data_IF_087234082049
#
_entry.id   IF_087234082049
#
_cell.length_a   1.000
_cell.length_b   1.000
_cell.length_c   1.000
_cell.angle_alpha   90.00
_cell.angle_beta   90.00
_cell.angle_gamma   90.00
#
_symmetry.space_group_name_H-M   'P 1'
#
loop_
_entity.id
_entity.type
_entity.pdbx_description
1 polymer ?
#
# COMPACT_ATOMS: atom_id res chain seq x y z
N UNK A 1 3.21 15.69 -8.44
CA UNK A 1 2.93 16.06 -7.03
C UNK A 1 1.77 16.40 -6.44
N UNK A 2 1.19 16.55 -5.38
CA UNK A 2 0.02 16.66 -4.79
C UNK A 2 -0.49 15.42 -4.13
N UNK A 3 -2.00 15.20 -4.03
CA UNK A 3 -1.85 14.34 -3.00
C UNK A 3 -3.07 12.84 -4.05
N UNK A 4 -2.97 11.66 -4.34
CA UNK A 4 -2.80 10.80 -4.39
C UNK A 4 -2.70 9.93 -3.30
N UNK A 5 -3.15 7.95 -3.30
CA UNK A 5 -3.09 7.00 -3.36
C UNK A 5 -1.49 6.62 -3.25
N UNK A 6 -0.77 6.53 -2.09
CA UNK A 6 0.58 5.98 -2.43
C UNK A 6 0.74 4.46 -3.27
N UNK A 7 1.38 4.09 -3.77
CA UNK A 7 1.78 2.72 -4.71
C UNK A 7 2.17 1.77 -4.04
N UNK A 8 1.39 0.86 -2.89
CA UNK A 8 1.30 0.43 -2.04
C UNK A 8 -0.25 -0.94 -1.88
N UNK A 9 0.19 -2.10 -2.92
CA UNK A 9 -0.84 -2.64 -2.63
C UNK A 9 -1.56 -2.55 -3.87
N UNK A 10 -2.10 -3.95 -4.62
CA UNK A 10 -3.11 -4.04 -6.00
C UNK A 10 -4.22 -3.42 -5.96
N UNK A 11 -4.94 -3.89 -5.21
CA UNK A 11 -6.16 -3.50 -4.60
C UNK A 11 -6.20 -2.07 -4.49
N UNK A 12 -5.71 -1.68 -3.56
CA UNK A 12 -5.23 0.38 -3.19
C UNK A 12 -5.22 0.55 -4.54
N UNK A 13 -4.28 0.60 -5.35
CA UNK A 13 -3.81 0.95 -6.57
C UNK A 13 -4.93 1.00 -7.98
N UNK A 14 -6.21 -0.14 -7.66
CA UNK A 14 -6.72 -0.06 -8.56
C UNK A 14 -8.05 0.67 -8.43
N UNK A 15 -8.72 1.54 -9.59
CA UNK A 15 -9.63 2.38 -9.15
C UNK A 15 -10.84 2.04 -8.53
N UNK A 16 -11.70 2.79 -7.71
CA UNK A 16 -12.65 2.21 -6.88
C UNK A 16 -13.90 1.61 -7.84
N UNK A 17 -14.41 2.44 -9.22
CA UNK A 17 -15.13 1.85 -10.12
C UNK A 17 -14.77 0.77 -10.99
N UNK A 18 -13.82 -0.23 -10.24
CA UNK A 18 -13.54 -1.02 -11.03
C UNK A 18 -13.19 -2.49 -10.35
N UNK A 19 -13.36 -2.37 -9.21
CA UNK A 19 -13.23 -2.99 -8.11
C UNK A 19 -14.07 -4.41 -8.20
N UNK A 20 -13.59 -5.70 -7.80
CA UNK A 20 -14.47 -7.17 -8.01
C UNK A 20 -15.74 -7.07 -7.26
N UNK A 21 -15.43 -6.32 -6.01
CA UNK A 21 -16.46 -6.20 -4.98
C UNK A 21 -16.72 -4.90 -4.63
N UNK A 22 -17.46 -4.93 -4.09
CA UNK A 22 -18.51 -3.92 -3.44
C UNK A 22 -17.36 -2.90 -2.54
N UNK A 23 -16.56 -3.06 -1.71
CA UNK A 23 -16.03 -2.64 -0.52
C UNK A 23 -14.50 -3.20 -1.26
N UNK A 24 -13.45 -2.83 -0.64
CA UNK A 24 -12.14 -3.68 -0.92
C UNK A 24 -11.75 -4.59 0.83
N UNK A 25 -10.75 -5.46 0.80
CA UNK A 25 -10.54 -6.45 1.51
C UNK A 25 -10.20 -6.06 3.04
N UNK A 26 -10.05 -6.41 3.95
CA UNK A 26 -9.95 -6.04 5.37
C UNK A 26 -8.24 -5.63 5.30
N UNK A 27 -7.64 -6.45 4.84
CA UNK A 27 -6.18 -6.26 4.73
C UNK A 27 -5.93 -5.15 4.36
N UNK A 28 -6.22 -4.87 3.04
CA UNK A 28 -6.32 -3.36 2.23
C UNK A 28 -5.94 -2.18 2.78
N UNK A 29 -7.74 -2.46 3.46
CA UNK A 29 -8.25 -1.18 4.55
C UNK A 29 -7.45 -1.27 5.74
N UNK A 30 -6.71 -2.52 6.60
CA UNK A 30 -6.33 -2.01 7.54
C UNK A 30 -4.45 -1.50 7.48
N UNK A 31 -4.08 -2.17 6.31
CA UNK A 31 -2.57 -1.96 6.05
C UNK A 31 -1.98 -0.96 5.03
N UNK A 32 -2.87 -0.81 4.25
CA UNK A 32 -2.54 0.17 2.96
C UNK A 32 -2.35 1.57 3.14
N UNK A 33 -1.36 1.99 3.33
CA UNK A 33 -2.08 4.17 3.64
C UNK A 33 -2.82 4.24 2.29
N UNK A 34 -3.86 5.24 2.73
CA UNK A 34 -4.68 5.90 2.20
C UNK A 34 -4.04 7.09 1.35
N UNK A 35 -4.89 8.04 0.63
CA UNK A 35 -4.32 9.24 -0.01
C UNK A 35 -2.89 10.13 0.93
N UNK A 36 -2.29 10.04 0.25
CA UNK A 36 -0.97 10.79 0.91
C UNK A 36 -0.52 12.09 -0.07
N UNK A 37 -0.02 13.05 0.85
CA UNK A 37 0.26 14.48 0.27
C UNK A 37 1.52 13.79 -0.36
N UNK A 38 2.41 14.21 -1.39
CA UNK A 38 3.61 13.56 -1.66
C UNK A 38 4.28 14.15 -3.23
N UNK A 39 4.98 13.40 -3.82
CA UNK A 39 5.81 13.10 -4.68
C UNK A 39 6.16 11.88 -5.18
N UNK A 40 5.81 11.53 -6.65
CA UNK A 40 6.37 9.94 -6.99
C UNK A 40 6.53 10.13 -8.35
N UNK A 41 7.73 8.90 -8.85
CA UNK A 41 8.33 9.02 -9.96
C UNK A 41 7.76 7.50 -10.28
N UNK A 42 7.56 7.37 -12.03
CA UNK A 42 7.09 5.95 -12.13
C UNK A 42 7.48 6.04 -13.48
N UNK A 43 7.80 4.45 -14.10
CA UNK A 43 7.76 4.42 -15.59
C UNK A 43 8.18 2.84 -15.83
N UNK A 44 7.93 2.76 -17.42
CA UNK A 44 7.79 0.97 -18.20
C UNK A 44 9.61 0.76 -18.91
N UNK A 45 10.87 1.02 -18.06
CA UNK A 45 12.24 1.16 -18.46
C UNK A 45 12.58 0.19 -19.43
N UNK A 46 11.75 -1.14 -19.81
CA UNK A 46 11.62 -2.04 -20.83
C UNK A 46 11.06 -1.30 -22.24
N UNK A 47 10.26 -0.44 -21.93
CA UNK A 47 9.56 0.03 -23.20
C UNK A 47 10.41 1.14 -24.37
N UNK A 48 11.41 1.16 -24.33
CA UNK A 48 12.79 1.41 -24.61
C UNK A 48 13.09 0.53 -26.22
N UNK A 49 12.89 -1.22 -25.47
CA UNK A 49 13.44 -2.70 -26.28
C UNK A 49 11.85 -2.71 -27.63
N UNK A 50 10.70 -2.32 -27.03
CA UNK A 50 9.71 -2.73 -27.88
C UNK A 50 8.53 -2.49 -27.33
N UNK A 51 7.42 -2.31 -27.70
CA UNK A 51 5.60 -2.34 -26.73
C UNK A 51 5.60 -3.51 -26.44
N UNK A 52 6.08 -4.82 -26.88
CA UNK A 52 6.02 -6.12 -26.27
C UNK A 52 6.24 -5.89 -24.82
N UNK A 53 7.43 -5.25 -24.42
CA UNK A 53 8.36 -5.27 -23.49
C UNK A 53 7.98 -4.65 -22.27
N UNK A 54 7.19 -3.58 -22.83
CA UNK A 54 7.19 -2.37 -22.21
C UNK A 54 6.01 -2.42 -20.73
N UNK A 55 5.20 -3.38 -20.83
CA UNK A 55 4.60 -3.95 -19.46
C UNK A 55 5.50 -5.21 -17.97
N UNK A 56 6.46 -5.23 -19.29
CA UNK A 56 7.27 -6.82 -18.36
C UNK A 56 7.79 -5.75 -16.95
N UNK A 57 7.91 -4.45 -17.16
CA UNK A 57 8.70 -4.07 -15.77
C UNK A 57 8.12 -2.53 -15.69
N UNK A 58 6.95 -2.42 -14.67
CA UNK A 58 7.09 -0.96 -14.09
C UNK A 58 7.08 -0.59 -12.83
N UNK A 59 8.03 0.18 -12.15
CA UNK A 59 8.42 0.86 -11.21
C UNK A 59 7.62 2.24 -10.71
N UNK A 60 6.91 2.06 -9.28
CA UNK A 60 6.99 3.01 -8.93
C UNK A 60 8.11 3.74 -7.22
N UNK A 61 7.80 4.84 -7.08
CA UNK A 61 9.05 5.23 -6.02
C UNK A 61 8.33 6.82 -6.22
N UNK A 62 7.84 6.87 -4.40
CA UNK A 62 7.29 8.17 -4.11
C UNK A 62 7.87 8.20 -2.67
N UNK A 63 7.93 9.62 -2.11
CA UNK A 63 8.19 10.48 -1.26
C UNK A 63 6.31 11.21 -0.74
N UNK A 64 6.31 10.71 0.39
CA UNK A 64 5.03 11.30 1.09
C UNK A 64 4.98 12.00 2.71
N UNK A 65 4.11 12.51 3.17
CA UNK A 65 4.33 13.06 4.41
C UNK A 65 4.06 12.18 5.09
N UNK A 66 3.40 10.68 5.13
CA UNK A 66 2.85 9.74 5.86
C UNK A 66 2.01 9.94 6.90
N UNK A 67 1.47 11.22 7.16
CA UNK A 67 0.22 11.34 8.23
C UNK A 67 -1.00 11.62 7.09
N UNK A 68 -1.09 10.99 5.76
CA UNK A 68 -2.54 11.03 5.11
C UNK A 68 -3.47 11.87 4.75
N UNK A 69 -4.66 11.91 4.51
CA UNK A 69 -5.43 12.40 3.89
C UNK A 69 -5.76 13.82 4.12
N UNK A 70 -5.44 15.39 3.68
CA UNK A 70 -6.03 16.58 3.61
C UNK A 70 -4.99 17.09 4.51
N UNK A 71 -3.69 16.83 5.12
CA UNK A 71 -2.90 16.92 5.94
C UNK A 71 -1.38 17.77 5.33
N UNK A 72 -1.27 18.87 5.10
CA UNK A 72 -0.36 19.69 4.56
C UNK A 72 0.53 19.93 4.83
N UNK A 73 0.99 19.89 6.28
CA UNK A 73 2.11 19.99 6.94
C UNK A 73 2.40 18.93 7.64
N UNK A 74 3.72 18.20 7.52
CA UNK A 74 4.36 17.49 8.10
C UNK A 74 4.11 17.13 9.58
N UNK A 75 4.05 16.37 10.27
CA UNK A 75 4.10 16.42 11.70
C UNK A 75 5.17 15.87 11.74
N UNK A 76 6.23 15.49 11.23
CA UNK A 76 7.51 15.15 12.45
C UNK A 76 8.61 15.78 11.81
N UNK A 77 8.61 16.14 9.97
CA UNK A 77 9.84 16.05 9.06
C UNK A 77 10.33 14.83 8.92
N UNK A 78 9.63 13.66 9.02
CA UNK A 78 10.42 12.76 8.19
C UNK A 78 9.40 12.42 7.27
N UNK A 79 9.47 11.74 6.35
CA UNK A 79 8.83 11.13 5.01
C UNK A 79 8.40 10.20 5.25
N UNK A 80 7.13 9.12 4.82
CA UNK A 80 6.92 8.30 4.15
C UNK A 80 7.76 7.75 2.87
N UNK A 81 8.06 6.67 2.73
CA UNK A 81 8.78 6.64 1.53
C UNK A 81 8.41 4.87 1.13
N UNK A 82 7.98 4.80 0.01
CA UNK A 82 6.84 3.76 -1.14
C UNK A 82 7.59 3.42 -2.55
N UNK A 83 7.74 2.24 -2.14
CA UNK A 83 8.18 2.08 -3.72
C UNK A 83 7.56 0.44 -4.31
N UNK A 84 7.53 0.27 -5.57
CA UNK A 84 6.63 -0.56 -5.97
C UNK A 84 7.20 -1.25 -7.11
N UNK A 85 7.56 -2.54 -7.35
CA UNK A 85 7.54 -3.02 -8.67
C UNK A 85 6.37 -3.77 -9.49
N UNK A 86 6.09 -3.63 -10.72
CA UNK A 86 4.96 -4.57 -11.30
C UNK A 86 5.98 -5.43 -12.29
N UNK A 87 5.64 -6.39 -12.69
CA UNK A 87 5.51 -7.08 -13.74
C UNK A 87 4.81 -8.27 -14.71
N UNK A 88 4.71 -8.12 -15.84
CA UNK A 88 3.72 -9.05 -16.69
C UNK A 88 4.28 -9.76 -17.42
N UNK A 89 4.51 -11.61 -16.88
CA UNK A 89 5.47 -12.01 -17.61
C UNK A 89 4.79 -13.03 -18.40
N UNK A 90 3.50 -13.53 -18.29
CA UNK A 90 2.80 -14.16 -19.56
C UNK A 90 1.79 -13.58 -20.13
N UNK A 91 1.76 -12.80 -21.48
CA UNK A 91 0.79 -12.30 -21.99
C UNK A 91 0.58 -13.12 -23.46
N UNK A 92 -0.95 -13.39 -23.99
CA UNK A 92 -1.60 -13.70 -24.55
C UNK A 92 -0.85 -15.44 -24.63
N UNK A 93 -0.43 -16.33 -23.29
CA UNK A 93 -0.30 -17.90 -23.69
C UNK A 93 -1.60 -18.35 -23.38
N UNK A 94 -2.38 -18.01 -22.77
CA UNK A 94 -3.87 -18.94 -22.80
C UNK A 94 -5.07 -18.16 -23.57
N UNK A 95 -4.26 -17.91 -24.61
CA UNK A 95 -5.14 -16.79 -25.54
C UNK A 95 -5.28 -15.62 -25.33
N UNK A 96 -5.97 -14.65 -26.51
CA UNK A 96 -5.90 -13.38 -27.16
C UNK A 96 -6.01 -12.57 -25.41
N UNK A 97 -5.61 -11.66 -25.10
CA UNK A 97 -5.84 -10.40 -23.54
C UNK A 97 -5.89 -11.60 -22.28
N UNK A 98 -5.02 -12.76 -22.29
CA UNK A 98 -4.62 -13.47 -21.18
C UNK A 98 -3.26 -12.82 -20.19
N UNK A 99 -3.06 -12.54 -19.72
CA UNK A 99 -1.52 -12.18 -18.53
C UNK A 99 -1.71 -12.72 -17.16
N UNK A 100 -0.53 -12.80 -16.70
CA UNK A 100 0.35 -13.04 -15.40
C UNK A 100 0.50 -11.45 -15.45
N UNK A 101 0.65 -11.13 -14.11
CA UNK A 101 0.75 -9.98 -13.18
C UNK A 101 1.71 -10.13 -11.65
N UNK A 102 2.34 -9.82 -11.91
CA UNK A 102 3.09 -10.15 -10.21
C UNK A 102 3.77 -8.69 -10.14
N UNK A 103 3.38 -8.07 -8.54
CA UNK A 103 3.50 -7.12 -8.07
C UNK A 103 4.35 -7.37 -6.65
N UNK A 104 5.19 -6.64 -5.98
CA UNK A 104 5.81 -6.25 -4.99
C UNK A 104 5.70 -4.83 -4.72
N UNK A 105 6.14 -4.35 -3.45
CA UNK A 105 6.09 -3.25 -2.38
C UNK A 105 6.61 -3.36 -1.36
N UNK A 106 7.21 -2.00 -0.86
CA UNK A 106 7.93 -1.81 0.34
C UNK A 106 7.76 -0.22 0.81
N UNK A 107 6.87 -0.30 1.80
CA UNK A 107 6.76 0.79 2.38
C UNK A 107 7.64 1.14 3.89
N UNK A 108 8.52 2.63 3.88
CA UNK A 108 8.56 2.97 5.69
C UNK A 108 8.16 4.21 5.68
N UNK A 109 7.97 4.21 7.23
CA UNK A 109 6.92 6.16 7.23
C UNK A 109 7.74 5.62 8.65
N UNK A 110 7.77 7.01 9.76
CA UNK A 110 7.81 7.60 10.66
C UNK A 110 6.93 8.42 10.74
N UNK A 111 5.96 8.07 11.97
CA UNK A 111 4.63 9.36 12.34
C UNK A 111 4.79 9.32 13.66
N UNK A 112 3.78 10.69 14.23
CA UNK A 112 3.87 11.47 15.24
C UNK A 112 2.45 10.68 15.94
N UNK A 113 2.46 10.64 17.72
CA UNK A 113 1.55 10.58 18.08
C UNK A 113 0.28 10.98 17.20
N UNK A 114 -0.75 10.59 17.12
CA UNK A 114 -1.90 11.01 16.38
C UNK A 114 -2.55 10.91 15.03
N UNK A 115 -1.61 10.16 14.65
CA UNK A 115 -1.93 9.60 13.45
C UNK A 115 -2.41 8.63 12.79
N UNK A 116 -3.11 8.45 12.51
CA UNK A 116 -4.04 7.52 11.85
C UNK A 116 -3.21 6.09 10.61
N UNK A 117 -2.95 5.36 10.88
CA UNK A 117 -2.39 4.06 10.20
C UNK A 117 -3.37 3.62 9.81
N UNK A 118 -4.60 3.08 10.24
CA UNK A 118 -5.57 2.70 9.50
C UNK A 118 -6.77 3.23 9.08
N UNK A 119 -7.06 3.73 7.80
CA UNK A 119 -8.23 4.68 7.89
C UNK A 119 -9.58 3.87 7.29
N UNK A 120 -9.36 2.84 7.24
CA UNK A 120 -10.71 1.60 7.09
C UNK A 120 -11.31 1.20 8.20
N UNK A 121 -10.91 1.17 9.37
CA UNK A 121 -11.69 0.98 10.18
C UNK A 121 -11.42 -0.44 11.06
N UNK A 122 -10.44 -1.19 10.44
CA UNK A 122 -10.63 -2.78 11.01
C UNK A 122 -9.32 -3.00 11.49
N UNK A 123 -8.02 -2.09 12.07
CA UNK A 123 -7.26 -2.71 12.54
C UNK A 123 -6.96 -3.20 14.11
N UNK A 124 -8.18 -2.06 14.71
CA UNK A 124 -7.82 -2.11 16.40
C UNK A 124 -9.36 -2.68 16.05
N UNK A 125 -9.56 -4.13 16.89
CA UNK A 125 -10.81 -4.76 17.37
C UNK A 125 -10.83 -4.12 18.78
N UNK A 126 -12.25 -3.71 19.29
CA UNK A 126 -12.30 -2.96 20.59
C UNK A 126 -13.15 -4.38 21.51
N UNK A 127 -13.42 -4.35 22.80
CA UNK A 127 -13.35 -4.97 23.79
C UNK A 127 -15.56 -5.25 23.70
N UNK A 128 -15.74 -4.49 22.52
CA UNK A 128 -17.11 -5.29 22.18
C UNK A 128 -17.38 -5.73 21.01
N UNK A 129 -16.19 -6.05 20.27
CA UNK A 129 -16.03 -6.81 19.22
C UNK A 129 -16.29 -5.90 18.17
N UNK A 130 -16.08 -4.98 18.01
CA UNK A 130 -16.24 -3.71 16.95
C UNK A 130 -14.68 -3.45 16.91
N UNK A 131 -14.71 -3.11 15.21
CA UNK A 131 -13.37 -2.62 14.31
C UNK A 131 -13.17 -1.31 14.35
N UNK A 132 -12.17 -0.57 14.54
CA UNK A 132 -11.74 0.83 14.31
C UNK A 132 -10.69 1.02 13.77
N UNK A 133 -10.27 2.36 13.69
CA UNK A 133 -9.04 2.64 12.79
C UNK A 133 -8.03 2.93 14.35
N UNK A 134 -6.91 2.32 13.67
CA UNK A 134 -6.00 2.67 15.05
C UNK A 134 -4.76 4.01 14.86
N UNK A 135 -5.20 4.81 15.84
CA UNK A 135 -4.81 6.22 15.84
C UNK A 135 -3.26 6.11 16.79
N UNK A 136 -2.22 6.23 16.46
CA UNK A 136 -1.05 5.91 17.32
C UNK A 136 -0.73 7.01 18.01
N UNK A 137 -1.01 5.93 19.61
CA UNK A 137 -1.00 6.67 20.81
C UNK A 137 0.17 7.57 21.13
N UNK A 138 1.78 7.12 20.46
CA UNK A 138 3.00 7.98 20.74
C UNK A 138 3.61 7.59 19.24
N UNK A 139 4.80 8.34 18.89
CA UNK A 139 5.03 8.62 17.75
C UNK A 139 5.97 6.65 17.62
N UNK A 140 5.87 6.44 16.02
CA UNK A 140 6.25 5.58 15.58
C UNK A 140 7.11 5.26 14.25
N UNK A 141 7.97 3.78 14.00
CA UNK A 141 8.80 3.62 12.87
C UNK A 141 8.25 2.19 12.20
N UNK A 142 7.50 2.75 11.62
CA UNK A 142 6.36 1.52 10.70
C UNK A 142 7.02 0.88 9.28
N UNK A 143 7.35 -0.34 9.04
CA UNK A 143 7.60 -0.98 7.61
C UNK A 143 6.90 -1.51 7.36
N UNK A 144 5.89 -1.75 6.20
CA UNK A 144 5.29 -2.77 5.34
C UNK A 144 5.88 -3.35 4.11
N UNK A 145 5.53 -4.53 3.84
CA UNK A 145 5.35 -4.74 2.11
C UNK A 145 4.49 -5.69 1.90
N UNK A 146 4.33 -5.92 0.52
CA UNK A 146 3.25 -6.71 -0.16
C UNK A 146 3.36 -7.77 -0.74
N UNK A 147 3.18 -9.11 -1.65
CA UNK A 147 3.30 -9.45 -2.91
C UNK A 147 1.65 -9.38 -3.70
N UNK A 148 1.68 -9.36 -4.92
CA UNK A 148 0.39 -9.87 -5.23
C UNK A 148 0.99 -10.31 -6.33
N UNK A 149 -0.21 -10.58 -6.85
CA UNK A 149 -0.76 -11.91 -8.40
C UNK A 149 -1.99 -11.74 -9.08
N UNK A 150 -2.21 -10.99 -10.25
CA UNK A 150 -3.58 -11.34 -10.98
C UNK A 150 -3.21 -11.97 -12.43
N UNK A 151 -4.34 -12.96 -12.21
CA UNK A 151 -4.10 -13.90 -13.62
C UNK A 151 -4.88 -13.73 -14.13
N UNK A 152 -4.95 -13.20 -15.58
CA UNK A 152 -6.51 -12.93 -16.28
C UNK A 152 -6.53 -13.90 -17.61
N UNK A 153 -7.33 -14.62 -17.61
CA UNK A 153 -7.80 -16.26 -18.67
C UNK A 153 -8.74 -15.46 -19.06
N UNK A 154 -9.12 -15.02 -20.39
CA UNK A 154 -10.54 -15.36 -21.18
C UNK A 154 -11.38 -14.24 -20.13
N UNK A 155 -12.72 -15.00 -19.45
CA UNK A 155 -13.55 -14.27 -19.13
C UNK A 155 -13.30 -14.63 -17.55
N UNK A 156 -12.42 -15.31 -17.17
CA UNK A 156 -11.77 -15.73 -15.72
C UNK A 156 -10.97 -15.00 -15.15
N UNK A 157 -10.50 -14.54 -13.96
CA UNK A 157 -9.46 -13.87 -13.33
C UNK A 157 -9.56 -14.19 -11.97
N UNK A 158 -8.19 -14.52 -11.21
CA UNK A 158 -7.88 -14.41 -9.94
C UNK A 158 -6.55 -13.83 -10.13
N UNK A 159 -7.30 -13.12 -8.71
CA UNK A 159 -6.35 -11.91 -8.18
C UNK A 159 -6.25 -12.57 -6.55
N UNK A 160 -5.01 -12.62 -6.03
CA UNK A 160 -4.16 -12.66 -4.83
C UNK A 160 -3.27 -11.82 -4.18
N UNK A 161 -3.36 -11.45 -2.76
CA UNK A 161 -2.66 -10.31 -2.57
C UNK A 161 -2.52 -10.60 -0.93
N UNK A 162 -1.16 -10.54 -0.13
CA UNK A 162 -0.73 -10.32 0.74
C UNK A 162 0.07 -9.36 1.33
N UNK A 163 -0.26 -8.78 2.56
CA UNK A 163 0.20 -7.60 2.99
C UNK A 163 0.86 -7.89 4.59
N UNK A 164 1.71 -7.08 4.68
CA UNK A 164 2.33 -7.06 6.42
C UNK A 164 2.74 -5.70 6.23
N UNK A 165 2.39 -5.62 8.17
CA UNK A 165 3.17 -4.39 8.53
C UNK A 165 3.40 -4.32 9.93
N UNK A 166 4.54 -4.12 10.14
CA UNK A 166 5.01 -3.77 11.61
C UNK A 166 5.18 -2.23 12.13
N UNK A 167 4.81 -2.74 12.93
CA UNK A 167 4.93 -1.30 13.95
C UNK A 167 5.46 -1.32 14.99
N UNK A 168 6.72 -0.32 15.16
CA UNK A 168 7.47 0.07 16.50
C UNK A 168 7.17 1.28 17.19
N UNK A 169 7.02 1.68 18.30
CA UNK A 169 6.63 2.32 19.35
C UNK A 169 8.60 3.02 19.84
N UNK A 170 8.42 4.52 18.87
CA UNK A 170 9.80 5.20 19.54
C UNK A 170 9.58 5.85 20.51
N UNK A 171 10.69 5.73 21.00
CA UNK A 171 10.64 6.73 22.68
C UNK A 171 11.42 7.64 22.03
N UNK A 172 10.75 9.51 22.32
CA UNK A 172 11.01 10.42 22.19
C UNK A 172 11.16 10.98 23.52
N UNK A 173 10.94 10.52 24.32
CA UNK A 173 10.63 11.16 26.01
C UNK A 173 9.95 10.37 27.00
N UNK A 174 10.64 8.85 27.25
CA UNK A 174 9.40 8.03 27.69
C UNK A 174 9.61 6.92 27.23
N UNK A 175 9.28 6.14 27.97
CA UNK A 175 8.60 4.85 27.70
C UNK A 175 7.42 4.76 26.33
N UNK A 176 7.61 3.44 25.87
CA UNK A 176 7.00 3.98 24.12
C UNK A 176 5.55 3.58 25.02
N UNK A 177 4.67 4.29 23.99
CA UNK A 177 3.41 4.65 24.14
C UNK A 177 2.69 3.49 23.87
N UNK A 178 2.61 2.30 23.59
CA UNK A 178 1.85 1.44 23.14
C UNK A 178 3.31 0.14 23.19
N UNK A 179 2.54 -1.16 22.59
CA UNK A 179 3.33 -2.24 22.33
C UNK A 179 3.82 -2.25 20.71
N UNK A 180 4.77 -3.05 20.03
CA UNK A 180 5.49 -3.18 18.76
C UNK A 180 4.32 -4.37 18.68
N UNK A 181 3.56 -4.23 17.15
CA UNK A 181 2.78 -5.10 16.91
C UNK A 181 2.88 -5.46 15.30
N UNK A 182 2.27 -6.57 14.67
CA UNK A 182 2.72 -6.79 13.48
C UNK A 182 1.26 -7.24 13.01
N UNK A 183 0.99 -6.81 11.84
CA UNK A 183 -0.34 -7.32 11.40
C UNK A 183 -0.32 -7.49 9.67
N UNK A 184 -0.99 -8.72 9.51
CA UNK A 184 -0.97 -9.29 8.01
C UNK A 184 -2.25 -9.84 7.54
N UNK A 185 -2.40 -10.64 6.26
CA UNK A 185 -3.68 -10.44 5.66
C UNK A 185 -3.38 -10.37 4.17
#
# INVERSE_FOLDING_TARGET
>A
MGQWKAPFGLEQTTPDTTLYTIERTLPTGAITPERQVGIQLWGKPLAVIGPDYADLLTYYAGIFNGNGRNITNNDNNNFMYVGRLESTLFKDVFGKGSFLKLGADILNSRDDKGTNISQSLNLLVNSDGSLSPFVLPGADERTAWSVDAWLKMGPFDLIGEFLQERVHPRSANGPPGFDRFTTDG
#
